data_IF_734542444610
#
_entry.id   IF_734542444610
#
_cell.length_a   1.000
_cell.length_b   1.000
_cell.length_c   1.000
_cell.angle_alpha   90.00
_cell.angle_beta   90.00
_cell.angle_gamma   90.00
#
_symmetry.space_group_name_H-M   'P 1'
#
loop_
_entity.id
_entity.type
_entity.pdbx_description
1 polymer ?
#
# COMPACT_ATOMS: atom_id res chain seq x y z
N UNK A 1 6.43 19.44 -27.19
CA UNK A 1 7.31 19.90 -25.97
C UNK A 1 7.25 18.66 -25.06
N UNK A 2 8.68 18.18 -25.40
CA UNK A 2 9.17 16.54 -25.39
C UNK A 2 9.32 16.61 -23.20
N UNK A 3 8.53 16.04 -22.79
CA UNK A 3 8.69 15.78 -21.41
C UNK A 3 9.91 14.63 -21.43
N UNK A 4 10.73 15.02 -20.85
CA UNK A 4 12.17 14.35 -20.42
C UNK A 4 11.76 13.04 -19.61
N UNK A 5 11.19 12.13 -18.99
CA UNK A 5 11.25 11.35 -18.38
C UNK A 5 12.53 10.57 -17.69
N UNK A 6 13.46 11.69 -17.09
CA UNK A 6 14.29 10.96 -15.96
C UNK A 6 14.58 12.53 -15.81
N UNK A 7 13.66 12.54 -14.93
CA UNK A 7 13.66 13.40 -13.52
C UNK A 7 14.04 12.85 -12.59
N UNK A 8 15.63 13.11 -12.35
CA UNK A 8 16.09 12.46 -11.43
C UNK A 8 14.98 12.68 -10.17
N UNK A 9 15.10 10.95 -9.16
CA UNK A 9 13.92 10.80 -8.22
C UNK A 9 13.94 11.83 -7.15
N UNK A 10 13.01 12.56 -7.05
CA UNK A 10 12.88 13.86 -6.41
C UNK A 10 12.62 13.45 -4.53
N UNK A 11 13.62 13.01 -4.12
CA UNK A 11 12.76 12.48 -2.61
C UNK A 11 11.94 12.85 -2.28
N UNK A 12 11.45 14.26 -2.43
CA UNK A 12 10.33 14.82 -2.14
C UNK A 12 9.05 14.04 -2.72
N UNK A 13 9.38 14.00 -3.79
CA UNK A 13 8.26 13.42 -4.64
C UNK A 13 8.14 11.80 -4.06
N UNK A 14 9.34 11.20 -4.05
CA UNK A 14 9.16 9.56 -3.46
C UNK A 14 8.52 9.45 -1.74
N UNK A 15 8.62 10.28 -1.14
CA UNK A 15 8.03 10.32 0.03
C UNK A 15 6.56 11.02 -0.01
N UNK A 16 6.34 11.72 -1.17
CA UNK A 16 4.81 11.96 -1.06
C UNK A 16 4.33 10.90 -1.68
N UNK A 17 4.77 10.14 -3.06
CA UNK A 17 4.18 9.36 -3.23
C UNK A 17 4.17 8.11 -2.12
N UNK A 18 4.61 7.74 -0.82
CA UNK A 18 4.79 6.66 -0.04
C UNK A 18 3.64 6.97 0.79
N UNK A 19 3.66 8.29 1.53
CA UNK A 19 2.80 9.29 2.03
C UNK A 19 1.04 8.72 1.33
N UNK A 20 0.73 9.17 0.05
CA UNK A 20 -0.25 9.02 -0.48
C UNK A 20 -0.32 7.24 -0.01
N UNK A 21 0.35 6.65 -1.05
CA UNK A 21 0.16 5.23 -0.88
C UNK A 21 -0.47 4.68 0.58
N UNK A 22 0.35 4.96 1.59
CA UNK A 22 0.05 4.63 3.19
C UNK A 22 -1.23 5.22 3.49
N UNK A 23 -1.78 6.44 2.46
CA UNK A 23 -3.48 6.83 3.45
C UNK A 23 -4.36 5.99 2.49
N UNK A 24 -3.87 5.38 1.78
CA UNK A 24 -4.70 4.75 0.63
C UNK A 24 -5.25 3.22 1.52
N UNK A 25 -4.29 3.05 2.47
CA UNK A 25 -4.60 1.67 2.78
C UNK A 25 -4.68 1.57 4.50
N UNK A 26 -5.18 2.68 4.99
CA UNK A 26 -5.51 2.61 6.04
C UNK A 26 -7.01 2.15 6.58
N UNK A 27 -6.64 1.56 7.71
CA UNK A 27 -7.71 0.89 8.76
C UNK A 27 -9.16 1.35 8.06
N UNK A 28 -9.29 2.66 8.75
CA UNK A 28 -10.20 3.53 8.99
C UNK A 28 -10.75 3.53 7.32
N UNK A 29 -11.31 3.63 6.78
CA UNK A 29 -11.77 3.50 5.45
C UNK A 29 -12.34 4.81 5.44
N UNK A 30 -12.12 5.94 6.38
CA UNK A 30 -13.27 7.34 5.93
C UNK A 30 -11.55 8.24 6.08
N UNK A 31 -10.94 7.47 6.20
CA UNK A 31 -9.73 7.77 6.22
C UNK A 31 -8.38 7.60 4.99
N UNK A 32 -9.27 7.20 4.10
CA UNK A 32 -8.79 6.75 2.44
C UNK A 32 -9.08 7.82 1.57
N UNK A 33 -8.70 8.47 1.42
CA UNK A 33 -8.18 9.67 0.40
C UNK A 33 -9.49 9.34 -0.42
N UNK A 34 -10.19 9.68 -1.40
CA UNK A 34 -11.02 10.05 -2.57
C UNK A 34 -9.95 9.50 -3.70
N UNK A 35 -10.51 9.08 -4.92
CA UNK A 35 -9.41 9.26 -6.00
C UNK A 35 -9.05 10.72 -6.80
N UNK A 36 -10.34 11.43 -6.52
CA UNK A 36 -9.92 12.82 -6.98
C UNK A 36 -8.77 13.84 -5.97
N UNK A 37 -8.88 13.38 -4.66
CA UNK A 37 -8.30 13.88 -3.90
C UNK A 37 -6.87 13.35 -3.71
N UNK A 38 -6.60 11.59 -4.74
CA UNK A 38 -5.35 11.20 -4.59
C UNK A 38 -4.44 12.10 -6.23
N UNK A 39 -5.44 11.94 -7.30
CA UNK A 39 -5.28 13.28 -7.93
C UNK A 39 -4.55 14.91 -7.85
N UNK A 40 -5.68 15.41 -7.02
CA UNK A 40 -5.15 16.35 -6.26
C UNK A 40 -3.66 16.73 -5.34
N UNK A 41 -3.76 15.71 -4.52
CA UNK A 41 -2.20 15.57 -3.99
C UNK A 41 -0.83 15.16 -4.57
N UNK A 42 -0.86 14.22 -6.03
CA UNK A 42 -0.33 14.27 -6.74
C UNK A 42 0.39 15.61 -7.57
N UNK A 43 -0.57 16.56 -8.39
CA UNK A 43 -0.63 17.24 -9.10
C UNK A 43 -0.44 19.06 -8.50
N UNK A 44 -0.72 18.78 -7.03
CA UNK A 44 -0.80 19.80 -6.25
C UNK A 44 0.65 20.04 -4.77
N UNK A 45 1.33 20.54 -5.41
CA UNK A 45 2.59 20.07 -4.02
C UNK A 45 2.35 21.14 -2.93
N UNK A 46 1.48 22.34 -3.24
CA UNK A 46 1.30 22.91 -2.03
C UNK A 46 0.28 22.46 -0.50
N UNK A 47 -0.16 21.02 -1.14
CA UNK A 47 -1.24 20.24 -0.23
C UNK A 47 -0.27 19.57 0.65
N UNK A 48 -0.19 19.95 1.67
CA UNK A 48 0.09 19.32 3.47
C UNK A 48 -0.31 18.30 3.53
N UNK A 49 0.49 17.30 3.23
CA UNK A 49 -0.29 15.51 3.13
C UNK A 49 -0.16 15.45 4.91
N UNK A 50 -1.56 14.89 5.45
CA UNK A 50 -1.22 14.70 6.63
C UNK A 50 -0.46 13.30 6.81
N UNK A 51 0.16 13.36 8.14
CA UNK A 51 0.89 11.61 8.31
C UNK A 51 0.70 10.62 8.44
N UNK A 52 0.67 9.39 7.79
CA UNK A 52 -0.32 8.18 7.71
C UNK A 52 -0.37 7.78 9.11
N UNK A 53 -1.34 7.00 9.48
CA UNK A 53 -1.03 6.09 11.00
C UNK A 53 -0.32 5.18 10.49
N UNK A 54 0.16 5.05 11.42
CA UNK A 54 1.00 3.05 11.37
C UNK A 54 0.34 2.48 10.82
N UNK A 55 0.11 1.49 10.20
CA UNK A 55 -0.53 0.65 9.55
C UNK A 55 -0.89 -0.28 10.47
N UNK A 56 -2.01 -1.07 10.87
CA UNK A 56 -2.46 -2.33 11.71
C UNK A 56 -1.42 -3.61 11.67
N UNK A 57 -1.05 -3.69 10.15
CA UNK A 57 -0.22 -4.88 10.08
C UNK A 57 1.40 -4.19 9.65
N UNK A 58 1.79 -3.90 10.41
CA UNK A 58 3.34 -4.01 10.52
C UNK A 58 4.04 -5.52 11.10
N UNK A 59 3.82 -6.16 10.62
CA UNK A 59 4.90 -6.97 10.74
C UNK A 59 5.89 -7.23 11.10
N UNK A 60 6.59 -6.42 12.05
CA UNK A 60 7.45 -6.74 12.80
C UNK A 60 8.01 -7.90 13.48
N UNK A 61 8.18 -8.86 12.46
CA UNK A 61 8.66 -10.19 12.56
C UNK A 61 10.32 -10.10 13.33
N UNK A 62 10.45 -9.49 14.17
CA UNK A 62 11.58 -9.51 15.30
C UNK A 62 11.42 -11.30 15.29
N UNK A 63 12.35 -11.79 14.66
CA UNK A 63 12.76 -12.93 14.76
C UNK A 63 12.58 -13.48 16.31
N UNK A 64 11.20 -13.93 16.55
CA UNK A 64 11.68 -13.77 18.23
C UNK A 64 10.38 -15.30 18.82
N UNK A 65 11.13 -16.39 18.68
CA UNK A 65 10.68 -17.33 19.53
C UNK A 65 9.35 -17.86 19.61
N UNK A 66 8.13 -17.25 18.75
CA UNK A 66 7.10 -18.06 18.55
C UNK A 66 6.32 -19.25 17.40
N UNK A 67 7.84 -19.79 16.44
CA UNK A 67 7.58 -20.34 15.20
C UNK A 67 7.91 -21.82 15.37
N UNK A 68 8.62 -22.34 17.03
CA UNK A 68 8.46 -23.94 17.47
C UNK A 68 7.27 -24.28 17.25
N UNK A 69 6.30 -23.77 17.47
CA UNK A 69 4.73 -25.14 17.62
C UNK A 69 4.23 -24.74 16.43
N UNK A 70 3.85 -24.34 15.75
CA UNK A 70 3.14 -24.38 14.58
C UNK A 70 3.48 -25.48 13.75
N UNK A 71 2.53 -27.17 13.76
CA UNK A 71 3.15 -28.34 12.93
C UNK A 71 3.12 -27.00 11.56
N UNK A 72 3.90 -27.22 10.56
CA UNK A 72 3.88 -27.00 9.09
C UNK A 72 2.35 -26.98 8.80
N UNK A 73 1.80 -28.35 8.41
CA UNK A 73 0.05 -28.08 8.30
C UNK A 73 -0.68 -27.50 7.95
N UNK A 74 -0.66 -26.40 8.73
CA UNK A 74 -1.79 -25.57 9.03
C UNK A 74 -1.38 -24.43 7.93
N UNK A 75 -0.43 -24.30 7.83
CA UNK A 75 0.39 -22.98 6.85
C UNK A 75 -0.28 -23.22 5.26
N UNK A 76 -0.91 -24.43 4.88
CA UNK A 76 -1.32 -24.72 3.25
C UNK A 76 -2.86 -24.97 3.19
N UNK A 77 -3.27 -23.85 3.69
CA UNK A 77 -4.74 -23.49 3.36
C UNK A 77 -5.28 -23.94 1.92
N UNK A 78 -5.71 -25.66 1.68
CA UNK A 78 -6.45 -25.39 0.35
C UNK A 78 -7.61 -24.53 0.22
N UNK A 79 -7.74 -23.72 -0.23
CA UNK A 79 -8.75 -22.87 -0.56
C UNK A 79 -8.74 -22.20 -2.26
N UNK A 80 -8.97 -23.25 -3.09
CA UNK A 80 -9.14 -23.39 -4.36
C UNK A 80 -10.50 -22.95 -4.68
N UNK A 81 -11.24 -21.88 -3.85
CA UNK A 81 -12.49 -21.82 -4.00
C UNK A 81 -13.23 -20.10 -4.59
N UNK A 82 -11.81 -19.54 -4.55
CA UNK A 82 -12.11 -18.34 -5.58
C UNK A 82 -11.02 -17.45 -6.52
N UNK A 83 -11.19 -18.76 -7.63
CA UNK A 83 -10.78 -18.22 -8.86
C UNK A 83 -11.85 -17.97 -9.88
N UNK A 84 -12.52 -16.69 -9.63
CA UNK A 84 -12.81 -15.91 -11.36
C UNK A 84 -13.03 -16.95 -12.47
N UNK A 85 -13.83 -17.33 -13.22
CA UNK A 85 -13.23 -18.12 -14.40
C UNK A 85 -13.51 -17.52 -15.38
N UNK A 86 -12.68 -16.69 -15.74
CA UNK A 86 -12.41 -15.68 -16.93
C UNK A 86 -13.00 -16.86 -18.17
N UNK A 87 -14.02 -16.73 -18.45
CA UNK A 87 -14.20 -17.09 -19.74
C UNK A 87 -13.50 -16.06 -21.14
N UNK A 88 -12.90 -16.67 -22.30
CA UNK A 88 -12.62 -16.05 -23.72
C UNK A 88 -13.86 -15.90 -24.48
N UNK A 89 -13.78 -14.56 -25.11
CA UNK A 89 -14.86 -14.31 -25.66
C UNK A 89 -15.06 -14.53 -27.07
#
# INVERSE_FOLDING_TARGET
>A
MKKKMVETCCKDEVMRCINIGLLCVQENVDARPSMASVLNMLNNYSINLSSPKRPPHYFSERRSSYISTINYDVLRSEDESLITKIHPR
#
